data_IF_513516904874
#
_entry.id   IF_513516904874
#
_cell.length_a   1.000
_cell.length_b   1.000
_cell.length_c   1.000
_cell.angle_alpha   90.00
_cell.angle_beta   90.00
_cell.angle_gamma   90.00
#
_symmetry.space_group_name_H-M   'P 1'
#
loop_
_entity.id
_entity.type
_entity.pdbx_description
1 polymer ?
#
# COMPACT_ATOMS: atom_id res chain seq x y z
N UNK A 1 9.22 -1.23 14.89
CA UNK A 1 8.54 -2.21 13.73
C UNK A 1 9.68 -1.70 12.33
N UNK A 2 9.29 -0.35 12.21
CA UNK A 2 10.22 0.31 11.03
C UNK A 2 11.14 -0.10 10.87
N UNK A 3 12.52 -0.49 11.61
CA UNK A 3 13.94 -0.31 11.61
C UNK A 3 14.14 -2.06 11.23
N UNK A 4 13.02 -3.11 11.71
CA UNK A 4 13.12 -4.30 11.29
C UNK A 4 12.60 -4.73 9.66
N UNK A 5 11.53 -3.89 9.11
CA UNK A 5 11.28 -3.61 8.10
C UNK A 5 12.19 -3.69 7.01
N UNK A 6 13.04 -2.26 7.06
CA UNK A 6 14.42 -2.01 6.35
C UNK A 6 15.27 -2.82 6.63
N UNK A 7 15.40 -3.48 7.62
CA UNK A 7 16.48 -4.48 7.44
C UNK A 7 16.09 -5.65 6.54
N UNK A 8 15.26 -6.16 6.67
CA UNK A 8 14.31 -7.07 5.70
C UNK A 8 14.48 -6.75 4.26
N UNK A 9 14.51 -5.44 3.87
CA UNK A 9 14.26 -5.17 2.42
C UNK A 9 15.20 -4.69 2.32
N UNK A 10 16.16 -4.77 3.27
CA UNK A 10 18.25 -4.55 2.63
C UNK A 10 18.74 -6.16 2.09
N UNK A 11 18.07 -6.55 3.16
CA UNK A 11 18.71 -8.38 3.11
C UNK A 11 17.92 -8.68 1.23
N UNK A 12 16.72 -8.65 1.14
CA UNK A 12 16.29 -8.74 0.03
C UNK A 12 16.91 -8.39 -1.56
N UNK A 13 17.47 -7.27 -1.33
CA UNK A 13 17.89 -6.16 -2.32
C UNK A 13 19.68 -6.80 -2.44
N UNK A 14 20.20 -7.40 -1.50
CA UNK A 14 21.38 -7.58 -1.46
C UNK A 14 20.83 -9.00 -2.34
N UNK A 15 20.28 -9.99 -1.79
CA UNK A 15 20.04 -10.84 -2.13
C UNK A 15 19.87 -10.98 -3.54
N UNK A 16 19.31 -10.20 -4.19
CA UNK A 16 18.83 -9.79 -5.69
C UNK A 16 20.06 -9.50 -6.33
N UNK A 17 21.49 -9.19 -6.02
CA UNK A 17 22.32 -8.43 -6.58
C UNK A 17 23.33 -9.55 -6.40
N UNK A 18 23.03 -10.53 -5.58
CA UNK A 18 24.16 -11.95 -5.49
C UNK A 18 23.63 -12.78 -6.68
N UNK A 19 22.32 -12.94 -6.74
CA UNK A 19 21.77 -13.93 -7.89
C UNK A 19 22.16 -13.55 -8.90
N UNK A 20 21.83 -11.80 -9.32
CA UNK A 20 22.10 -11.37 -10.74
C UNK A 20 24.14 -11.38 -11.04
N UNK A 21 24.49 -11.39 -9.68
CA UNK A 21 26.15 -11.55 -9.72
C UNK A 21 25.93 -13.45 -10.12
N UNK A 22 25.60 -13.75 -10.14
CA UNK A 22 25.36 -15.83 -10.71
C UNK A 22 26.15 -16.50 -9.28
N UNK A 23 25.51 -15.55 -8.17
CA UNK A 23 25.79 -16.88 -6.94
C UNK A 23 25.01 -17.77 -6.77
N UNK A 24 25.54 -18.65 -6.36
CA UNK A 24 24.38 -19.74 -5.94
C UNK A 24 23.28 -19.65 -5.07
N UNK A 25 22.45 -20.23 -4.92
CA UNK A 25 20.96 -19.65 -4.35
C UNK A 25 21.30 -19.99 -3.10
N UNK A 26 21.75 -21.22 -2.34
CA UNK A 26 22.74 -21.61 -1.58
C UNK A 26 23.93 -21.07 -0.85
N UNK A 27 24.63 -20.13 -1.80
CA UNK A 27 25.73 -19.24 -0.81
C UNK A 27 24.83 -17.89 -0.61
N UNK A 28 24.53 -17.21 -1.70
CA UNK A 28 23.39 -16.04 -0.93
C UNK A 28 22.95 -16.45 0.30
N UNK A 29 22.09 -17.20 0.55
CA UNK A 29 21.41 -18.01 1.84
C UNK A 29 22.69 -17.82 3.41
N UNK A 30 23.95 -18.56 3.02
CA UNK A 30 24.28 -18.77 3.68
C UNK A 30 25.14 -17.07 4.14
N UNK A 31 25.20 -16.17 3.38
CA UNK A 31 25.66 -14.67 3.52
C UNK A 31 24.79 -14.15 3.57
N UNK A 32 23.59 -14.19 3.68
CA UNK A 32 22.74 -13.31 4.47
C UNK A 32 22.15 -13.80 5.25
N UNK A 33 22.21 -14.80 6.17
CA UNK A 33 21.52 -15.89 7.36
C UNK A 33 20.02 -16.31 6.98
N UNK A 34 19.96 -16.31 5.85
CA UNK A 34 18.45 -16.81 5.42
C UNK A 34 17.85 -18.18 4.99
N UNK A 35 16.82 -18.55 4.48
CA UNK A 35 17.14 -19.74 4.06
C UNK A 35 16.97 -19.95 2.66
N UNK A 36 17.46 -21.20 2.46
CA UNK A 36 17.55 -21.46 1.26
C UNK A 36 16.06 -20.80 0.19
N UNK A 37 14.91 -21.24 0.63
CA UNK A 37 13.88 -21.12 0.23
C UNK A 37 13.16 -19.47 0.15
N UNK A 38 13.44 -18.91 0.91
CA UNK A 38 13.61 -17.07 1.02
C UNK A 38 14.04 -16.72 -0.38
N UNK A 39 15.75 -17.15 -0.50
CA UNK A 39 16.13 -16.98 -1.91
C UNK A 39 15.43 -17.61 -3.16
N UNK A 40 15.33 -18.80 -3.30
CA UNK A 40 14.14 -19.23 -4.21
C UNK A 40 13.09 -18.82 -4.81
N UNK A 41 12.22 -18.10 -3.69
CA UNK A 41 11.00 -17.57 -3.62
C UNK A 41 11.67 -15.82 -4.01
N UNK A 42 12.46 -15.02 -3.58
CA UNK A 42 13.16 -13.88 -4.37
C UNK A 42 13.77 -14.02 -5.68
N UNK A 43 14.42 -15.43 -6.23
CA UNK A 43 14.69 -16.10 -7.52
C UNK A 43 13.44 -15.68 -8.54
N UNK A 44 12.47 -16.30 -8.14
CA UNK A 44 11.09 -16.43 -8.79
C UNK A 44 10.56 -15.10 -9.08
N UNK A 45 10.45 -13.95 -7.93
CA UNK A 45 10.04 -13.01 -8.08
C UNK A 45 10.67 -11.84 -9.23
N UNK A 46 11.81 -12.30 -9.42
CA UNK A 46 13.07 -11.33 -10.08
C UNK A 46 12.49 -11.81 -11.75
N UNK A 47 12.41 -13.35 -12.51
CA UNK A 47 12.48 -14.32 -13.53
C UNK A 47 10.98 -13.80 -14.34
N UNK A 48 10.01 -12.97 -13.81
CA UNK A 48 9.11 -12.46 -14.66
C UNK A 48 8.37 -13.51 -14.87
N UNK A 49 6.86 -13.27 -14.83
CA UNK A 49 5.42 -13.68 -15.62
C UNK A 49 5.64 -14.63 -16.82
N UNK A 50 5.72 -15.58 -17.16
CA UNK A 50 5.36 -15.64 -18.33
C UNK A 50 3.84 -15.58 -18.45
N UNK A 51 3.76 -15.40 -19.68
CA UNK A 51 2.25 -14.97 -20.40
C UNK A 51 1.57 -16.61 -20.42
N UNK A 52 0.58 -16.81 -19.48
CA UNK A 52 0.04 -18.01 -19.94
C UNK A 52 0.49 -19.31 -20.05
N UNK A 53 0.00 -20.17 -18.85
CA UNK A 53 0.12 -21.48 -19.27
C UNK A 53 1.15 -22.52 -18.37
N UNK A 54 0.68 -23.45 -17.47
CA UNK A 54 1.60 -24.35 -17.02
C UNK A 54 2.65 -24.04 -15.96
N UNK A 55 2.39 -24.65 -14.71
CA UNK A 55 3.21 -24.45 -13.52
C UNK A 55 3.64 -25.95 -13.36
N UNK A 56 5.22 -25.31 -13.96
CA UNK A 56 6.77 -26.54 -14.03
C UNK A 56 7.14 -25.99 -12.77
N UNK A 57 8.03 -27.34 -12.35
CA UNK A 57 8.72 -27.81 -10.56
C UNK A 57 10.10 -27.13 -10.97
N UNK A 58 10.79 -26.11 -10.38
CA UNK A 58 11.50 -25.36 -11.26
C UNK A 58 13.06 -26.48 -10.20
N UNK A 59 13.14 -27.64 -9.77
CA UNK A 59 13.49 -28.78 -9.66
C UNK A 59 14.50 -29.19 -10.25
N UNK A 60 14.85 -29.26 -11.28
CA UNK A 60 15.10 -30.01 -12.12
C UNK A 60 15.97 -28.98 -13.07
N UNK A 61 16.01 -27.53 -13.62
CA UNK A 61 16.72 -27.01 -14.27
C UNK A 61 18.15 -26.33 -13.88
N UNK A 62 18.89 -26.59 -12.99
CA UNK A 62 19.71 -25.68 -12.51
C UNK A 62 20.94 -25.66 -12.86
N UNK A 63 21.35 -26.37 -13.85
CA UNK A 63 22.27 -27.11 -14.24
C UNK A 63 22.11 -26.18 -15.93
N UNK A 64 21.62 -26.36 -17.02
CA UNK A 64 21.24 -25.88 -18.18
C UNK A 64 21.34 -24.05 -18.11
N UNK A 65 20.57 -23.25 -17.34
CA UNK A 65 20.09 -22.39 -17.18
C UNK A 65 21.33 -21.00 -16.92
N UNK A 66 22.13 -21.65 -16.36
CA UNK A 66 22.92 -21.01 -15.80
C UNK A 66 24.53 -20.24 -16.58
N UNK A 67 24.17 -20.74 -17.97
CA UNK A 67 24.59 -20.18 -19.25
C UNK A 67 24.40 -19.44 -19.84
N UNK A 68 23.06 -19.96 -19.90
CA UNK A 68 21.78 -19.13 -21.13
C UNK A 68 21.60 -17.70 -19.98
N UNK A 69 21.47 -18.02 -18.83
CA UNK A 69 20.91 -16.83 -18.11
C UNK A 69 22.00 -15.42 -18.04
N UNK A 70 23.60 -16.20 -18.64
CA UNK A 70 24.87 -15.12 -18.73
C UNK A 70 24.29 -14.48 -20.08
N UNK A 71 23.94 -15.05 -20.94
CA UNK A 71 24.03 -14.85 -22.48
C UNK A 71 22.74 -14.09 -22.68
N UNK A 72 21.20 -14.21 -21.67
CA UNK A 72 19.98 -13.37 -21.55
C UNK A 72 20.13 -12.22 -20.86
N UNK A 73 21.20 -11.80 -20.48
CA UNK A 73 20.99 -10.73 -19.17
C UNK A 73 20.24 -9.46 -19.49
N UNK A 74 19.32 -8.95 -21.04
CA UNK A 74 18.79 -8.31 -21.40
C UNK A 74 17.46 -8.69 -20.90
N UNK A 75 16.73 -10.02 -20.77
CA UNK A 75 15.99 -10.57 -20.06
C UNK A 75 15.13 -10.46 -18.83
N UNK A 76 16.05 -10.26 -17.94
CA UNK A 76 16.13 -9.73 -16.42
C UNK A 76 15.23 -8.52 -15.96
N UNK A 77 14.22 -8.01 -15.46
CA UNK A 77 13.72 -6.41 -15.53
C UNK A 77 14.74 -5.90 -14.23
N UNK A 78 15.01 -4.61 -14.78
CA UNK A 78 16.06 -3.67 -14.52
C UNK A 78 15.64 -2.65 -13.01
N UNK A 79 14.13 -3.74 -12.38
CA UNK A 79 13.60 -3.16 -11.40
C UNK A 79 13.70 -3.71 -10.17
N UNK A 80 14.23 -3.43 -9.11
CA UNK A 80 14.28 -4.41 -7.60
C UNK A 80 12.74 -3.74 -7.32
N UNK A 81 11.89 -3.14 -7.71
CA UNK A 81 10.73 -3.01 -7.10
C UNK A 81 9.59 -4.21 -6.36
N UNK A 82 9.29 -5.16 -7.13
CA UNK A 82 9.14 -6.57 -6.56
C UNK A 82 9.75 -6.96 -5.54
N UNK A 83 10.59 -6.80 -5.13
CA UNK A 83 11.65 -7.02 -3.57
C UNK A 83 11.36 -6.10 -2.59
N UNK A 84 10.56 -4.72 -2.77
CA UNK A 84 10.77 -3.83 -2.15
C UNK A 84 9.79 -4.56 -0.89
N UNK A 85 9.64 -4.33 0.03
CA UNK A 85 8.82 -4.35 1.23
C UNK A 85 7.41 -3.73 0.57
N UNK A 86 6.66 -4.46 0.30
CA UNK A 86 4.95 -4.45 0.14
C UNK A 86 4.04 -4.40 1.27
N UNK A 87 2.84 -3.65 1.25
CA UNK A 87 2.17 -3.36 2.30
C UNK A 87 1.64 -5.23 2.59
N UNK A 88 1.78 -5.48 4.24
CA UNK A 88 1.08 -6.66 4.42
C UNK A 88 -0.43 -6.42 4.44
N UNK A 89 -0.99 -7.08 4.14
CA UNK A 89 -2.07 -7.91 4.32
C UNK A 89 -3.21 -7.39 3.52
N UNK A 90 -4.52 -7.61 3.62
CA UNK A 90 -5.75 -7.09 2.66
C UNK A 90 -5.44 -5.17 2.20
N UNK A 91 -5.41 -4.85 0.95
CA UNK A 91 -5.19 -3.88 0.53
C UNK A 91 -5.78 -2.98 1.05
N UNK A 92 -5.71 -1.35 1.59
CA UNK A 92 -7.28 -0.94 2.21
C UNK A 92 -8.27 -0.61 0.67
N UNK A 93 -9.36 -0.25 1.68
CA UNK A 93 -10.83 -0.54 0.72
C UNK A 93 -10.55 1.16 0.24
N UNK A 94 -10.16 2.24 0.75
CA UNK A 94 -10.15 3.15 0.02
C UNK A 94 -8.88 3.75 -0.50
N UNK A 95 -8.35 3.99 -1.08
CA UNK A 95 -6.88 4.10 -1.75
C UNK A 95 -6.21 5.51 -1.13
N UNK A 96 -4.83 5.78 -1.28
CA UNK A 96 -4.42 7.09 -0.74
C UNK A 96 -4.64 8.35 -1.52
N UNK A 97 -4.88 8.35 -2.73
CA UNK A 97 -5.65 9.10 -3.68
C UNK A 97 -6.87 9.66 -3.06
N UNK A 98 -7.79 8.49 -3.08
CA UNK A 98 -9.48 9.38 -2.09
C UNK A 98 -9.14 9.66 -1.06
N UNK A 99 -8.64 9.74 -0.17
CA UNK A 99 -8.61 9.76 1.15
C UNK A 99 -7.51 11.32 1.09
N UNK A 100 -6.83 11.78 -0.24
CA UNK A 100 -6.65 13.24 0.09
C UNK A 100 -7.59 13.76 -0.67
N UNK A 101 -8.23 13.42 -1.58
CA UNK A 101 -9.86 14.20 -2.28
C UNK A 101 -10.60 14.06 -0.93
N UNK A 102 -11.07 13.06 0.00
CA UNK A 102 -11.88 13.16 0.67
C UNK A 102 -11.18 14.53 1.48
N UNK A 103 -10.02 14.30 2.44
CA UNK A 103 -9.60 15.92 3.10
C UNK A 103 -9.73 16.97 2.20
N UNK A 104 -9.78 17.18 0.84
CA UNK A 104 -9.61 18.41 0.34
C UNK A 104 -11.56 18.57 0.49
N UNK A 105 -12.31 17.67 0.14
CA UNK A 105 -13.69 18.50 -0.09
C UNK A 105 -14.31 18.46 1.65
N UNK A 106 -13.87 17.58 2.53
CA UNK A 106 -14.03 17.75 3.83
C UNK A 106 -13.72 19.13 4.24
N UNK A 107 -12.80 20.17 3.73
CA UNK A 107 -12.39 21.00 3.93
C UNK A 107 -12.92 22.25 3.02
N UNK A 108 -13.48 21.53 1.67
CA UNK A 108 -14.12 22.77 1.52
C UNK A 108 -15.55 23.06 2.07
N UNK A 109 -16.23 21.84 2.56
CA UNK A 109 -17.74 21.89 3.55
C UNK A 109 -18.59 21.22 2.61
N UNK A 110 -19.48 20.57 3.41
CA UNK A 110 -20.29 19.89 2.66
C UNK A 110 -21.74 20.58 1.82
N UNK A 111 -22.18 21.99 1.75
CA UNK A 111 -22.74 22.77 0.88
C UNK A 111 -21.41 22.32 -0.71
N UNK A 112 -20.67 21.74 -0.90
CA UNK A 112 -19.99 22.20 -2.16
C UNK A 112 -19.74 21.10 -2.48
N UNK A 113 -20.47 20.16 -1.80
CA UNK A 113 -20.68 18.47 -2.43
C UNK A 113 -22.43 18.34 -3.13
N UNK A 114 -22.58 19.12 -2.79
CA UNK A 114 -24.58 19.47 -3.11
C UNK A 114 -25.17 19.11 -1.57
N UNK A 115 -25.27 19.22 -0.65
CA UNK A 115 -25.80 19.04 0.68
C UNK A 115 -26.45 20.50 0.84
N UNK A 116 -27.75 20.47 1.41
CA UNK A 116 -28.09 21.64 1.72
C UNK A 116 -28.00 22.32 2.85
N UNK A 117 -26.26 21.84 3.84
CA UNK A 117 -26.41 22.72 4.86
C UNK A 117 -24.79 21.96 4.95
N UNK A 118 -23.95 23.09 5.57
CA UNK A 118 -22.65 22.73 5.44
C UNK A 118 -22.10 22.01 6.52
N UNK A 119 -22.76 21.12 7.22
CA UNK A 119 -22.35 20.37 8.59
C UNK A 119 -22.25 19.08 7.86
N UNK A 120 -20.98 18.19 8.17
CA UNK A 120 -20.92 17.37 7.44
C UNK A 120 -21.72 16.02 8.62
N UNK A 121 -21.97 15.06 8.34
CA UNK A 121 -22.18 13.81 9.19
C UNK A 121 -21.67 12.64 8.81
N UNK A 122 -21.98 11.61 9.85
CA UNK A 122 -21.26 10.53 9.53
C UNK A 122 -21.99 10.14 7.82
N UNK A 123 -23.09 9.78 8.15
CA UNK A 123 -24.14 9.48 6.44
C UNK A 123 -23.64 9.75 6.11
N UNK A 124 -23.55 11.10 5.90
CA UNK A 124 -23.31 12.45 4.53
C UNK A 124 -21.64 11.97 3.64
N UNK A 125 -21.01 11.92 4.74
CA UNK A 125 -19.39 11.51 4.52
C UNK A 125 -19.27 9.74 3.72
N UNK A 126 -20.44 8.54 4.84
CA UNK A 126 -21.00 7.53 3.62
C UNK A 126 -21.10 7.27 2.54
N UNK A 127 -22.43 8.42 2.41
CA UNK A 127 -22.68 8.23 1.02
C UNK A 127 -21.43 8.71 0.12
N UNK A 128 -20.85 9.62 0.35
CA UNK A 128 -20.21 10.72 -0.42
C UNK A 128 -18.68 9.61 -1.18
N UNK A 129 -18.58 8.77 0.00
CA UNK A 129 -17.55 7.87 -0.27
C UNK A 129 -17.88 6.70 -1.03
N UNK A 130 -19.51 6.37 -0.56
CA UNK A 130 -19.76 5.25 -1.36
C UNK A 130 -20.21 5.60 -3.04
N UNK A 131 -20.38 6.70 -3.00
CA UNK A 131 -20.56 7.35 -4.75
C UNK A 131 -19.13 8.03 -5.63
N UNK A 132 -18.40 8.08 -4.85
CA UNK A 132 -17.21 9.06 -5.63
C UNK A 132 -16.11 7.86 -5.75
N UNK A 133 -15.82 6.80 -4.59
CA UNK A 133 -14.54 6.09 -4.57
C UNK A 133 -15.34 4.11 -4.68
N UNK A 134 -16.35 3.66 -4.72
CA UNK A 134 -16.37 2.03 -3.90
C UNK A 134 -16.94 1.93 -5.48
N UNK A 135 -16.85 0.45 -5.82
CA UNK A 135 -18.14 0.23 -7.14
C UNK A 135 -19.14 -0.52 -6.14
N UNK A 136 -20.10 -0.64 -7.95
CA UNK A 136 -21.17 -1.09 -7.45
C UNK A 136 -21.21 -2.59 -6.53
N UNK A 137 -21.34 -2.89 -5.01
CA UNK A 137 -21.67 -3.99 -4.50
C UNK A 137 -20.79 -3.84 -3.14
N UNK A 138 -19.80 -2.71 -3.45
CA UNK A 138 -19.07 -3.08 -2.21
C UNK A 138 -19.89 -1.35 -1.37
N UNK A 139 -20.20 -2.07 0.03
CA UNK A 139 -20.78 -1.03 1.06
C UNK A 139 -19.56 -0.61 1.71
N UNK A 140 -18.97 0.58 2.25
CA UNK A 140 -18.68 1.12 3.60
C UNK A 140 -19.32 1.37 4.73
N UNK A 141 -18.79 0.63 5.79
CA UNK A 141 -19.54 0.52 7.09
C UNK A 141 -19.33 2.46 7.78
N UNK A 142 -20.42 2.58 8.74
CA UNK A 142 -19.85 4.25 9.33
C UNK A 142 -19.01 3.89 10.08
N UNK A 143 -18.62 2.83 10.88
CA UNK A 143 -17.33 2.47 11.70
C UNK A 143 -15.85 2.72 10.58
N UNK A 144 -16.08 1.90 9.62
CA UNK A 144 -15.12 2.27 8.70
C UNK A 144 -14.36 3.46 8.23
N UNK A 145 -15.47 4.53 8.03
CA UNK A 145 -15.77 6.26 7.68
C UNK A 145 -15.43 6.40 8.61
N UNK A 146 -15.70 6.48 9.58
CA UNK A 146 -15.40 7.23 11.25
C UNK A 146 -14.06 6.93 11.26
N UNK A 147 -13.10 5.93 11.32
CA UNK A 147 -11.64 5.18 11.34
C UNK A 147 -11.09 5.89 10.37
N UNK A 148 -11.62 6.07 9.15
CA UNK A 148 -10.91 7.14 8.36
C UNK A 148 -10.61 8.29 8.04
N UNK A 149 -11.70 9.14 8.79
CA UNK A 149 -11.66 10.51 9.38
C UNK A 149 -10.85 10.75 9.95
N UNK A 150 -10.80 10.29 11.28
CA UNK A 150 -9.65 10.41 12.34
C UNK A 150 -8.62 10.05 11.94
N UNK A 151 -8.26 9.30 10.88
CA UNK A 151 -6.65 8.75 10.56
C UNK A 151 -6.29 10.03 9.96
N UNK A 152 -7.35 10.97 8.94
CA UNK A 152 -7.35 12.02 8.17
C UNK A 152 -6.70 13.75 9.62
N UNK A 153 -6.99 13.01 10.51
CA UNK A 153 -6.79 14.13 11.71
C UNK A 153 -8.12 15.14 11.33
N UNK A 154 -9.57 14.57 11.58
CA UNK A 154 -10.77 14.91 11.78
C UNK A 154 -11.42 14.61 12.94
N UNK A 155 -11.82 15.37 13.73
CA UNK A 155 -12.88 15.38 15.12
C UNK A 155 -13.98 15.87 14.94
N UNK A 156 -14.70 14.97 15.53
CA UNK A 156 -16.35 15.78 16.38
C UNK A 156 -16.24 16.52 17.33
N UNK A 157 -15.27 15.95 18.13
CA UNK A 157 -15.58 16.70 19.72
C UNK A 157 -15.58 18.38 19.65
N UNK A 158 -16.48 18.91 19.96
CA UNK A 158 -17.16 20.20 20.27
C UNK A 158 -15.53 20.99 20.84
N UNK A 159 -14.72 21.70 20.52
CA UNK A 159 -13.66 22.43 20.73
C UNK A 159 -14.04 23.44 22.08
N UNK A 160 -13.09 23.78 23.22
CA UNK A 160 -13.46 24.70 24.37
C UNK A 160 -12.87 25.89 23.73
N UNK A 161 -14.21 26.94 24.56
CA UNK A 161 -14.43 27.92 24.04
C UNK A 161 -13.55 28.84 24.01
N UNK A 162 -12.14 28.48 24.50
CA UNK A 162 -11.16 29.91 24.64
C UNK A 162 -10.67 29.70 23.04
N UNK A 163 -10.49 28.46 22.33
CA UNK A 163 -10.68 28.73 20.50
C UNK A 163 -11.17 29.13 19.80
N UNK A 164 -12.03 30.39 19.84
CA UNK A 164 -12.69 31.28 19.19
C UNK A 164 -12.78 30.28 18.12
N UNK A 165 -11.72 31.15 17.05
CA UNK A 165 -11.46 30.31 15.70
C UNK A 165 -12.17 29.02 15.28
N UNK A 166 -11.90 27.68 15.77
CA UNK A 166 -11.71 26.47 15.97
C UNK A 166 -13.46 26.86 16.14
N UNK A 167 -13.98 27.45 17.22
CA UNK A 167 -15.56 26.86 17.44
C UNK A 167 -16.14 27.44 16.53
N UNK A 168 -16.12 28.83 15.87
CA UNK A 168 -16.45 29.18 14.59
C UNK A 168 -17.05 28.35 13.44
N UNK A 169 -15.38 27.55 12.87
CA UNK A 169 -15.16 26.39 11.79
C UNK A 169 -15.82 24.84 12.14
N UNK A 170 -15.86 24.83 13.42
CA UNK A 170 -16.86 23.60 14.41
C UNK A 170 -18.11 24.13 13.90
N UNK A 171 -18.76 25.49 14.52
CA UNK A 171 -20.51 25.62 14.36
C UNK A 171 -20.68 25.77 12.91
N UNK A 172 -19.85 26.01 11.57
CA UNK A 172 -20.13 25.58 10.48
C UNK A 172 -19.60 24.54 9.88
N UNK A 173 -19.07 23.49 9.94
CA UNK A 173 -18.82 22.58 9.44
C UNK A 173 -19.33 21.22 10.05
N UNK A 174 -19.65 21.72 11.63
CA UNK A 174 -19.38 20.22 12.44
C UNK A 174 -17.72 19.74 12.95
N UNK A 175 -17.30 19.57 12.60
CA UNK A 175 -15.95 19.37 12.32
C UNK A 175 -14.80 19.69 12.51
N UNK A 176 -13.73 19.75 13.11
CA UNK A 176 -11.99 20.54 13.21
C UNK A 176 -10.87 19.28 12.62
N UNK A 177 -10.20 19.83 12.18
CA UNK A 177 -8.78 19.29 11.92
C UNK A 177 -8.19 19.08 13.44
N UNK A 178 -7.56 17.98 13.83
CA UNK A 178 -7.27 17.99 14.71
C UNK A 178 -5.90 17.99 15.41
#
# INVERSE_FOLDING_TARGET
>A
MKRKLKLLEYRRLQGARLLMKGVPKAEVARQLGVSRQSVQNWAIRLTVKRETGFGGNVANSFHAEQDEFLRNKKRYKTSYQDLRCQPLGRPRMIAKADLHWLKKVLKAGAKNSGYSTDKWTLSRIQDLIQKACLAEGETISRTQVMRTIQELGFGCAKPSSENQALLRKWERLGWIEV
#
